data_IF_351264676015
#
_entry.id   IF_351264676015
#
_cell.length_a   1.000
_cell.length_b   1.000
_cell.length_c   1.000
_cell.angle_alpha   90.00
_cell.angle_beta   90.00
_cell.angle_gamma   90.00
#
_symmetry.space_group_name_H-M   'P 1'
#
loop_
_entity.id
_entity.type
_entity.pdbx_description
1 polymer ?
#
# COMPACT_ATOMS: atom_id res chain seq x y z
N UNK A 1 -0.52 -2.20 -25.21
CA UNK A 1 -0.01 -3.03 -24.11
C UNK A 1 0.76 -1.76 -23.57
N UNK A 2 0.04 -0.36 -23.03
CA UNK A 2 0.93 1.04 -23.27
C UNK A 2 1.83 0.89 -22.08
N UNK A 3 3.11 1.02 -21.82
CA UNK A 3 3.88 0.95 -20.80
C UNK A 3 4.25 2.27 -20.26
N UNK A 4 3.52 3.15 -19.17
CA UNK A 4 3.53 4.12 -18.84
C UNK A 4 4.49 4.16 -18.26
N UNK A 5 5.76 5.00 -18.90
CA UNK A 5 6.96 5.18 -18.14
C UNK A 5 6.50 6.23 -16.74
N UNK A 6 7.72 6.41 -15.95
CA UNK A 6 7.52 7.08 -14.96
C UNK A 6 7.67 8.61 -15.52
N UNK A 7 6.58 9.27 -15.15
CA UNK A 7 6.47 10.94 -15.17
C UNK A 7 7.84 11.50 -14.27
N UNK A 8 8.64 11.93 -14.84
CA UNK A 8 9.62 13.17 -14.59
C UNK A 8 9.40 13.50 -12.82
N UNK A 9 9.88 13.12 -11.93
CA UNK A 9 9.89 12.59 -10.63
C UNK A 9 9.21 11.72 -9.70
N UNK A 10 8.84 10.09 -10.62
CA UNK A 10 8.34 9.45 -10.03
C UNK A 10 9.10 8.01 -10.40
N UNK A 11 9.74 7.32 -9.16
CA UNK A 11 10.11 6.04 -9.34
C UNK A 11 9.95 4.96 -9.59
N UNK A 12 7.95 4.72 -9.73
CA UNK A 12 7.26 4.19 -9.29
C UNK A 12 6.25 3.82 -10.40
N UNK A 13 5.21 2.60 -10.76
CA UNK A 13 3.92 3.02 -11.01
C UNK A 13 2.88 2.39 -10.17
N UNK A 14 1.95 3.16 -9.93
CA UNK A 14 1.15 2.02 -9.38
C UNK A 14 -0.20 1.70 -10.16
N UNK A 15 -0.23 0.18 -10.07
CA UNK A 15 -1.22 -0.23 -10.96
C UNK A 15 -2.57 -0.61 -10.37
N UNK A 16 -3.64 0.00 -11.44
CA UNK A 16 -5.00 0.37 -11.28
C UNK A 16 -5.82 -0.96 -12.38
N UNK A 17 -6.48 -1.67 -11.63
CA UNK A 17 -7.48 -2.02 -12.33
C UNK A 17 -8.98 -1.68 -12.13
N UNK A 18 -9.49 -1.39 -13.49
CA UNK A 18 -10.67 -0.84 -13.26
C UNK A 18 -11.74 -1.57 -13.48
N UNK A 19 -12.43 -1.73 -12.18
CA UNK A 19 -13.85 -2.31 -11.96
C UNK A 19 -14.70 -2.01 -11.99
N UNK A 20 -16.42 -2.51 -11.91
CA UNK A 20 -17.62 -1.67 -11.73
C UNK A 20 -17.74 -2.53 -10.30
N UNK A 21 -18.31 -1.05 -9.44
CA UNK A 21 -19.21 -1.78 -8.14
C UNK A 21 -20.35 -2.39 -8.24
N UNK A 22 -20.80 -2.76 -7.18
CA UNK A 22 -21.90 -3.20 -6.90
C UNK A 22 -23.10 -2.65 -8.01
N UNK A 23 -23.20 -0.90 -7.94
CA UNK A 23 -23.93 -0.03 -8.42
C UNK A 23 -23.40 0.12 -9.60
N UNK A 24 -22.32 -0.24 -10.30
CA UNK A 24 -22.65 -0.26 -11.89
C UNK A 24 -21.37 0.72 -12.22
N UNK A 25 -20.83 1.64 -10.63
CA UNK A 25 -19.73 2.44 -10.80
C UNK A 25 -18.33 2.38 -11.07
N UNK A 26 -17.81 2.58 -12.10
CA UNK A 26 -16.09 2.34 -12.19
C UNK A 26 -15.75 3.05 -11.33
N UNK A 27 -14.64 1.91 -10.75
CA UNK A 27 -13.92 2.32 -9.51
C UNK A 27 -11.99 1.55 -9.76
N UNK A 28 -11.54 2.65 -9.32
CA UNK A 28 -9.79 1.92 -10.17
C UNK A 28 -8.87 1.19 -8.53
N UNK A 29 -9.00 0.11 -8.53
CA UNK A 29 -8.96 -1.08 -7.84
C UNK A 29 -7.42 -0.68 -7.62
N UNK A 30 -6.57 -0.87 -6.73
CA UNK A 30 -5.11 -0.71 -6.50
C UNK A 30 -4.72 -2.29 -6.31
N UNK A 31 -3.62 -3.00 -7.11
CA UNK A 31 -3.09 -3.79 -7.33
C UNK A 31 -1.71 -4.07 -6.55
N UNK A 32 -0.62 -3.08 -7.16
CA UNK A 32 0.70 -3.87 -6.91
C UNK A 32 1.31 -2.16 -7.39
N UNK A 33 2.28 -2.02 -6.78
CA UNK A 33 3.43 -1.01 -6.65
C UNK A 33 4.77 -1.04 -7.36
N UNK A 34 4.89 -1.15 -8.67
CA UNK A 34 5.92 -1.36 -9.67
C UNK A 34 6.07 -2.95 -9.55
N UNK A 35 6.79 -3.58 -9.29
CA UNK A 35 7.44 -5.08 -8.83
C UNK A 35 6.71 -5.51 -8.00
N UNK A 36 6.16 -4.76 -7.08
CA UNK A 36 5.94 -5.14 -5.66
C UNK A 36 4.43 -5.45 -4.85
N UNK A 37 4.09 -5.75 -4.19
CA UNK A 37 2.73 -5.79 -3.14
C UNK A 37 2.66 -4.77 -2.83
N UNK A 38 1.55 -3.85 -2.99
CA UNK A 38 0.96 -2.74 -2.06
C UNK A 38 0.53 -2.96 -0.44
N UNK A 39 0.79 -2.25 0.81
CA UNK A 39 0.27 -2.10 1.87
C UNK A 39 -0.50 -1.00 2.09
N UNK A 40 -1.28 -0.79 2.42
CA UNK A 40 -1.58 0.89 3.40
C UNK A 40 -2.20 0.46 4.38
N UNK A 41 -1.19 1.58 4.88
CA UNK A 41 -1.95 1.96 6.58
C UNK A 41 -2.86 2.83 7.24
N UNK A 42 -3.96 2.50 7.56
CA UNK A 42 -4.95 3.68 7.97
C UNK A 42 -5.01 3.44 9.28
N UNK A 43 -5.57 5.10 9.85
CA UNK A 43 -6.02 4.56 11.36
C UNK A 43 -7.89 5.23 11.40
N UNK A 44 -8.44 4.65 11.88
CA UNK A 44 -9.43 5.02 12.21
C UNK A 44 -10.31 5.34 13.58
N UNK A 45 -11.64 5.22 13.42
CA UNK A 45 -12.06 5.23 15.33
C UNK A 45 -12.20 4.03 15.99
N UNK A 46 -11.42 2.87 15.46
CA UNK A 46 -11.31 1.58 15.86
C UNK A 46 -9.86 1.30 15.72
N UNK A 47 -9.33 2.17 15.72
CA UNK A 47 -7.46 2.02 15.39
C UNK A 47 -6.64 1.45 14.11
N UNK A 48 -5.70 1.03 14.35
CA UNK A 48 -4.88 0.89 12.89
C UNK A 48 -5.49 -0.33 12.24
N UNK A 49 -5.68 0.05 10.98
CA UNK A 49 -5.90 -1.49 9.88
C UNK A 49 -4.91 -1.22 9.05
N UNK A 50 -4.32 -2.14 8.62
CA UNK A 50 -3.57 -2.51 7.50
C UNK A 50 -4.44 -3.30 6.55
N UNK A 51 -4.45 -2.83 5.55
CA UNK A 51 -5.12 -3.43 4.14
C UNK A 51 -4.29 -3.51 2.73
N UNK A 52 -4.07 -4.80 2.19
CA UNK A 52 -3.72 -5.13 1.56
C UNK A 52 -4.40 -6.04 0.05
N UNK A 53 -4.33 -5.81 -1.30
CA UNK A 53 -5.20 -6.60 -2.44
C UNK A 53 -4.87 -7.43 -1.60
N UNK A 54 -6.04 -9.06 -2.11
CA UNK A 54 -6.39 -10.43 -2.34
C UNK A 54 -4.85 -10.77 -3.58
N UNK A 55 -4.58 -11.70 -3.56
CA UNK A 55 -4.01 -12.61 -4.42
C UNK A 55 -4.39 -13.25 -5.50
N UNK A 56 -5.99 -13.39 -5.42
CA UNK A 56 -6.75 -14.10 -6.18
C UNK A 56 -6.91 -14.17 -7.82
N UNK A 57 -6.20 -12.96 -8.45
CA UNK A 57 -6.32 -12.91 -9.88
C UNK A 57 -4.93 -12.18 -10.50
N UNK A 58 -4.80 -11.27 -10.43
CA UNK A 58 -4.01 -10.30 -10.83
C UNK A 58 -2.56 -9.70 -10.00
N UNK A 59 -2.89 -10.05 -8.82
CA UNK A 59 -1.83 -9.75 -7.59
C UNK A 59 -0.97 -10.48 -7.35
N UNK A 60 0.32 -10.59 -7.55
CA UNK A 60 1.21 -11.66 -7.61
C UNK A 60 1.17 -12.44 -6.30
N UNK A 61 1.40 -13.56 -5.95
CA UNK A 61 1.56 -14.09 -4.49
C UNK A 61 2.86 -14.04 -3.80
N UNK A 62 3.51 -13.14 -3.23
CA UNK A 62 4.87 -12.41 -2.43
C UNK A 62 4.97 -13.51 -1.97
N UNK A 63 6.11 -13.72 -1.74
CA UNK A 63 7.07 -14.38 -0.32
C UNK A 63 7.06 -13.03 0.46
N UNK A 64 7.34 -12.45 0.32
CA UNK A 64 7.46 -11.06 0.92
C UNK A 64 6.90 -10.43 1.98
N UNK A 65 5.43 -10.76 0.92
CA UNK A 65 4.01 -10.05 1.40
C UNK A 65 3.58 -11.51 2.26
N UNK A 66 4.00 -12.67 2.36
CA UNK A 66 3.20 -13.74 3.19
C UNK A 66 3.67 -13.29 4.48
N UNK A 67 5.47 -13.14 4.88
CA UNK A 67 6.10 -13.16 5.51
C UNK A 67 5.72 -11.88 6.51
N UNK A 68 5.84 -10.80 5.74
CA UNK A 68 5.10 -9.32 6.45
C UNK A 68 3.70 -9.06 7.33
N UNK A 69 2.50 -9.91 6.29
CA UNK A 69 1.53 -10.54 6.73
C UNK A 69 1.28 -11.31 8.26
N UNK A 70 2.21 -12.49 8.54
CA UNK A 70 2.47 -12.83 9.56
C UNK A 70 3.27 -12.08 10.67
N UNK A 71 3.98 -11.05 10.21
CA UNK A 71 4.76 -10.46 11.10
C UNK A 71 4.08 -9.05 12.01
N UNK A 72 3.39 -8.46 11.07
CA UNK A 72 1.77 -7.94 11.31
C UNK A 72 0.79 -8.34 12.04
N UNK A 73 0.51 -9.86 11.50
CA UNK A 73 -0.73 -10.61 12.83
C UNK A 73 0.05 -11.00 13.81
N UNK A 74 1.27 -10.90 14.15
CA UNK A 74 1.36 -12.00 15.35
C UNK A 74 1.33 -11.20 16.67
N UNK A 75 1.35 -10.03 16.60
CA UNK A 75 0.81 -9.17 18.20
C UNK A 75 -0.96 -8.57 18.24
N UNK A 76 -1.46 -9.17 17.67
CA UNK A 76 -2.44 -8.75 17.58
C UNK A 76 -2.99 -7.33 17.58
N UNK A 77 -1.85 -6.14 17.13
CA UNK A 77 -2.31 -4.99 17.79
C UNK A 77 -2.99 -3.84 16.87
N UNK A 78 -2.70 -4.49 15.91
CA UNK A 78 -3.54 -3.92 14.50
C UNK A 78 -4.40 -5.14 13.62
N UNK A 79 -5.15 -4.46 13.59
CA UNK A 79 -6.21 -5.01 12.17
C UNK A 79 -5.50 -5.61 10.64
N UNK A 80 -5.03 -6.26 10.31
CA UNK A 80 -4.43 -6.70 8.97
C UNK A 80 -5.83 -7.59 8.10
N UNK A 81 -6.24 -7.08 6.87
CA UNK A 81 -7.06 -7.13 5.72
C UNK A 81 -6.81 -7.53 4.34
N UNK A 82 -6.71 -8.69 3.96
CA UNK A 82 -6.77 -8.99 2.83
C UNK A 82 -7.94 -8.32 2.11
N UNK A 83 -7.68 -7.24 1.46
CA UNK A 83 -8.90 -6.43 0.75
C UNK A 83 -8.58 -5.93 -0.48
N UNK A 84 -9.63 -5.48 -0.94
CA UNK A 84 -8.93 -4.50 -1.87
C UNK A 84 -9.28 -2.89 -1.34
N UNK A 85 -8.62 -1.88 -1.82
CA UNK A 85 -8.31 -0.29 -1.41
C UNK A 85 -8.30 -0.24 -3.11
N UNK A 86 -9.21 1.12 -3.30
CA UNK A 86 -9.43 1.86 -4.43
C UNK A 86 -8.86 3.34 -4.23
N UNK A 87 -8.90 3.43 -5.36
CA UNK A 87 -8.00 5.29 -5.23
C UNK A 87 -8.78 6.20 -4.72
N UNK A 88 -10.48 5.56 -4.89
CA UNK A 88 -11.54 6.55 -4.64
C UNK A 88 -11.37 6.73 -2.78
N UNK A 89 -11.65 5.37 -2.23
CA UNK A 89 -11.22 5.30 -0.94
C UNK A 89 -9.75 5.92 -0.87
N UNK A 90 -8.79 5.36 -1.11
CA UNK A 90 -7.28 5.97 -0.75
C UNK A 90 -7.45 7.77 -0.57
N UNK A 91 -8.53 8.76 -1.34
CA UNK A 91 -8.05 9.64 -1.54
C UNK A 91 -9.28 10.48 -0.02
N UNK A 92 -10.40 9.47 -0.47
CA UNK A 92 -11.37 9.74 0.97
C UNK A 92 -10.46 9.71 2.16
N UNK A 93 -9.68 8.57 2.95
CA UNK A 93 -9.20 8.47 3.52
C UNK A 93 -7.66 9.35 4.14
N UNK A 94 -6.99 10.28 3.15
CA UNK A 94 -6.13 11.10 2.65
C UNK A 94 -6.97 12.36 3.22
N UNK A 95 -8.25 13.03 2.59
CA UNK A 95 -8.74 14.19 2.66
C UNK A 95 -9.17 14.00 4.20
N UNK A 96 -9.20 12.72 4.78
CA UNK A 96 -9.89 12.91 6.21
C UNK A 96 -8.72 12.80 7.39
N UNK A 97 -7.53 12.37 6.40
CA UNK A 97 -6.46 12.44 7.61
C UNK A 97 -5.91 11.31 8.16
N UNK A 98 -6.40 10.21 7.61
CA UNK A 98 -6.71 8.40 7.91
C UNK A 98 -5.67 7.90 7.05
N UNK A 99 -4.35 8.42 6.45
CA UNK A 99 -3.48 7.84 6.07
C UNK A 99 -2.58 7.86 6.96
N UNK A 100 -1.90 6.70 7.26
CA UNK A 100 -0.46 6.73 8.25
C UNK A 100 0.47 6.69 7.33
N UNK A 101 0.57 5.31 6.46
CA UNK A 101 1.95 5.11 5.55
C UNK A 101 1.10 3.82 4.46
N UNK A 102 1.81 4.15 3.10
CA UNK A 102 1.90 3.27 2.22
C UNK A 102 3.38 2.55 1.91
N UNK A 103 3.38 1.15 1.56
CA UNK A 103 4.45 0.84 1.48
C UNK A 103 4.21 -0.30 0.43
N UNK A 104 5.74 -0.43 -0.55
CA UNK A 104 5.42 -2.00 -0.94
C UNK A 104 6.44 -2.84 -0.43
N UNK A 105 6.23 -4.48 -0.58
CA UNK A 105 6.98 -5.02 -0.53
C UNK A 105 7.40 -6.03 -1.41
N UNK A 106 8.84 -6.83 -1.41
CA UNK A 106 8.80 -7.30 -2.72
C UNK A 106 10.52 -8.09 -2.70
N UNK A 107 11.08 -9.11 -3.24
CA UNK A 107 11.97 -9.68 -2.96
C UNK A 107 13.11 -8.75 -3.42
N UNK A 108 13.14 -8.03 -4.26
CA UNK A 108 14.65 -6.85 -4.47
C UNK A 108 14.39 -5.72 -3.78
N UNK A 109 13.55 -5.39 -2.78
CA UNK A 109 13.08 -4.58 -1.66
C UNK A 109 12.35 -5.00 -0.80
N UNK A 110 12.66 -5.68 0.66
CA UNK A 110 12.22 -6.05 1.65
C UNK A 110 10.81 -5.16 2.01
N UNK A 111 10.91 -4.27 2.18
CA UNK A 111 9.96 -2.94 2.19
C UNK A 111 10.33 -1.51 1.93
N UNK A 112 9.47 -1.09 0.72
CA UNK A 112 9.57 0.51 0.24
C UNK A 112 8.35 1.26 0.46
N UNK A 113 9.03 2.51 1.46
CA UNK A 113 7.87 3.31 1.76
C UNK A 113 7.55 3.92 0.50
N UNK A 114 6.63 4.26 0.95
CA UNK A 114 5.89 5.89 -0.62
C UNK A 114 5.59 6.86 0.07
N UNK A 115 6.13 8.04 -0.71
CA UNK A 115 6.30 9.31 0.16
C UNK A 115 5.30 10.02 -0.20
N UNK A 116 5.01 9.76 -1.60
CA UNK A 116 3.66 10.24 -2.36
C UNK A 116 2.76 9.65 -3.70
N UNK A 117 1.81 9.53 -3.55
CA UNK A 117 1.01 9.45 -5.10
C UNK A 117 0.10 9.97 -5.41
N UNK A 118 0.72 10.01 -7.12
CA UNK A 118 -0.33 11.09 -7.59
C UNK A 118 -1.32 10.54 -8.87
N UNK A 119 -2.31 10.73 -9.04
CA UNK A 119 -3.82 10.39 -9.66
C UNK A 119 -4.32 11.43 -9.74
N UNK A 120 -4.62 11.27 -11.19
CA UNK A 120 -5.83 12.27 -11.74
C UNK A 120 -5.46 13.79 -11.37
N UNK A 121 -4.13 14.13 -11.32
CA UNK A 121 -3.49 15.83 -10.66
C UNK A 121 -3.73 15.83 -9.66
N UNK A 122 -4.39 14.68 -8.96
CA UNK A 122 -4.34 15.17 -7.05
C UNK A 122 -2.93 14.37 -6.53
N UNK A 123 -2.14 15.17 -6.20
CA UNK A 123 -1.00 14.26 -4.88
C UNK A 123 -1.66 14.46 -3.42
N UNK A 124 -1.23 12.89 -3.16
CA UNK A 124 -1.18 12.06 -2.29
C UNK A 124 -0.03 12.54 -1.30
N UNK A 125 0.35 13.46 -0.47
CA UNK A 125 1.61 13.23 0.34
C UNK A 125 1.57 12.19 1.69
N UNK A 126 2.09 11.17 1.50
CA UNK A 126 2.51 10.09 2.43
C UNK A 126 3.26 10.61 3.82
N UNK A 127 2.59 10.69 4.97
CA UNK A 127 3.44 10.83 6.19
C UNK A 127 4.55 10.00 6.16
N UNK A 128 5.73 10.72 6.01
CA UNK A 128 7.29 9.79 6.74
C UNK A 128 7.94 10.80 7.74
N UNK A 129 8.44 9.68 8.31
CA UNK A 129 9.54 10.76 9.28
C UNK A 129 10.55 11.33 8.44
N UNK A 130 11.15 12.22 8.75
CA UNK A 130 11.86 12.67 7.18
C UNK A 130 13.33 12.09 7.78
N UNK A 131 13.62 11.76 8.96
CA UNK A 131 15.19 11.47 9.20
C UNK A 131 15.64 9.92 8.84
N UNK A 132 14.20 9.10 8.88
CA UNK A 132 14.31 7.38 8.35
C UNK A 132 13.98 7.07 7.06
N UNK A 133 12.67 8.12 6.51
CA UNK A 133 12.28 7.85 5.05
C UNK A 133 11.11 6.66 5.34
N UNK A 134 10.96 6.13 6.61
CA UNK A 134 9.46 5.43 6.54
C UNK A 134 8.98 5.60 7.85
N UNK A 135 7.78 5.56 7.89
CA UNK A 135 6.48 5.22 9.52
C UNK A 135 7.09 3.78 10.24
N UNK A 136 6.32 3.82 11.54
CA UNK A 136 6.67 2.65 12.77
C UNK A 136 5.89 1.64 12.13
N UNK A 137 5.37 1.32 10.74
CA UNK A 137 4.82 0.23 10.91
C UNK A 137 5.86 -0.22 9.56
N UNK A 138 6.45 0.71 8.75
CA UNK A 138 7.84 -0.14 7.80
C UNK A 138 8.69 -0.43 8.62
N UNK A 139 9.05 0.18 9.93
CA UNK A 139 10.64 0.80 10.46
C UNK A 139 10.35 -1.06 11.00
N UNK A 140 9.44 -1.41 11.92
CA UNK A 140 8.86 -2.56 13.08
C UNK A 140 9.24 -3.76 11.82
N UNK A 141 9.10 -3.68 10.59
CA UNK A 141 8.99 -5.06 9.55
C UNK A 141 10.60 -5.23 9.29
N UNK A 142 11.03 -3.95 8.57
CA UNK A 142 12.49 -4.14 8.44
C UNK A 142 13.41 -4.67 9.14
N UNK A 143 13.32 -4.51 10.99
CA UNK A 143 13.77 -4.30 11.75
C UNK A 143 13.77 -6.47 12.61
N UNK A 144 12.25 -6.59 12.00
CA UNK A 144 12.27 -7.79 12.11
C UNK A 144 12.86 -8.66 11.09
N UNK A 145 12.79 -8.04 9.94
CA UNK A 145 13.65 -8.79 8.80
C UNK A 145 14.93 -9.05 9.22
N UNK A 146 15.52 -7.85 9.57
CA UNK A 146 16.88 -7.66 9.75
C UNK A 146 17.59 -8.51 10.44
N UNK A 147 16.79 -9.27 11.47
CA UNK A 147 17.34 -10.30 12.54
C UNK A 147 17.14 -11.95 12.30
N UNK A 148 16.74 -12.30 11.24
CA UNK A 148 17.01 -13.48 10.49
C UNK A 148 17.94 -13.21 9.46
#
# INVERSE_FOLDING_TARGET
MDCFQSKEGYTQILWLLPLRDGEGQLKHHITEVGSMNVFFVFEDDRGVEIATPPTKDIVLPGITRDSVLKILGADGKVRVSERDVTMEELLERYRRREVLEIFGTGTGAIVCPVKSVTYEDVEIDVPVDEAIGAGPICRKILDEVAMD
#
